data_IF_653380999022
#
_entry.id   IF_653380999022
#
_cell.length_a   1.000
_cell.length_b   1.000
_cell.length_c   1.000
_cell.angle_alpha   90.00
_cell.angle_beta   90.00
_cell.angle_gamma   90.00
#
_symmetry.space_group_name_H-M   'P 1'
#
loop_
_entity.id
_entity.type
_entity.pdbx_description
1 polymer ?
#
# COMPACT_ATOMS: atom_id res chain seq x y z
N UNK A 1 4.13 -1.06 -20.03
CA UNK A 1 4.32 -2.00 -20.58
C UNK A 1 3.84 -3.07 -21.24
N UNK A 2 3.34 -2.80 -22.05
CA UNK A 2 2.93 -2.96 -23.54
C UNK A 2 4.29 -2.66 -24.39
N UNK A 3 4.44 -1.73 -24.16
CA UNK A 3 4.90 -0.91 -25.35
C UNK A 3 6.69 -1.50 -25.07
N UNK A 4 7.72 -1.68 -24.01
CA UNK A 4 8.39 -2.26 -23.52
C UNK A 4 8.63 -3.09 -23.69
N UNK A 5 7.89 -4.73 -23.18
CA UNK A 5 8.09 -5.58 -23.85
C UNK A 5 7.78 -5.94 -25.10
N UNK A 6 7.59 -5.35 -26.09
CA UNK A 6 7.62 -5.28 -27.31
C UNK A 6 8.93 -4.85 -28.07
N UNK A 7 9.23 -4.39 -27.14
CA UNK A 7 10.72 -3.59 -27.55
C UNK A 7 11.75 -4.38 -27.17
N UNK A 8 11.63 -5.12 -25.89
CA UNK A 8 12.75 -5.97 -25.31
C UNK A 8 11.95 -7.53 -25.27
N UNK A 9 11.85 -8.38 -26.32
CA UNK A 9 11.04 -9.39 -26.28
C UNK A 9 12.21 -10.58 -25.02
N UNK A 10 13.87 -10.18 -24.72
CA UNK A 10 13.88 -11.32 -24.24
C UNK A 10 13.61 -10.67 -22.37
N UNK A 11 13.58 -9.67 -21.91
CA UNK A 11 12.81 -9.28 -21.11
C UNK A 11 11.19 -9.74 -20.77
N UNK A 12 10.38 -10.27 -21.62
CA UNK A 12 9.09 -10.56 -21.95
C UNK A 12 9.30 -12.12 -21.18
N UNK A 13 10.54 -12.85 -22.19
CA UNK A 13 10.75 -14.43 -21.61
C UNK A 13 11.64 -14.69 -19.82
N UNK A 14 12.23 -13.31 -19.71
CA UNK A 14 12.48 -13.55 -18.19
C UNK A 14 11.64 -13.41 -17.03
N UNK A 15 10.52 -12.55 -17.28
CA UNK A 15 9.79 -12.65 -17.04
C UNK A 15 8.35 -13.78 -16.70
N UNK A 16 8.81 -13.79 -17.74
CA UNK A 16 7.17 -15.33 -18.24
C UNK A 16 8.08 -16.50 -17.72
N UNK A 17 9.35 -16.86 -17.31
CA UNK A 17 10.22 -17.66 -17.44
C UNK A 17 10.33 -17.71 -15.19
N UNK A 18 10.68 -16.60 -15.07
CA UNK A 18 10.28 -16.32 -13.05
C UNK A 18 9.25 -16.78 -12.74
N UNK A 19 7.98 -16.13 -13.41
CA UNK A 19 6.27 -16.20 -13.15
C UNK A 19 6.12 -17.92 -12.96
N UNK A 20 6.68 -18.13 -14.17
CA UNK A 20 6.56 -20.01 -14.60
C UNK A 20 7.05 -20.96 -13.39
N UNK A 21 8.25 -20.69 -13.12
CA UNK A 21 9.32 -20.92 -11.26
C UNK A 21 8.39 -20.79 -10.65
N UNK A 22 8.15 -19.25 -10.32
CA UNK A 22 7.40 -18.63 -9.00
C UNK A 22 6.38 -19.86 -8.96
N UNK A 23 5.21 -19.77 -10.03
CA UNK A 23 3.89 -21.03 -9.81
C UNK A 23 4.37 -22.62 -9.68
N UNK A 24 5.32 -22.87 -10.41
CA UNK A 24 5.90 -24.11 -10.00
C UNK A 24 6.08 -24.29 -8.87
N UNK A 25 6.70 -23.79 -7.57
CA UNK A 25 7.21 -23.71 -6.47
C UNK A 25 5.84 -23.62 -5.76
N UNK A 26 4.91 -23.28 -6.05
CA UNK A 26 3.59 -23.15 -5.13
C UNK A 26 3.25 -24.49 -5.52
N UNK A 27 2.80 -24.82 -6.60
CA UNK A 27 2.29 -25.77 -7.13
C UNK A 27 2.56 -27.54 -6.88
N UNK A 28 4.44 -27.23 -7.26
CA UNK A 28 4.93 -28.82 -7.20
C UNK A 28 4.63 -29.52 -5.96
N UNK A 29 5.16 -30.98 -5.47
CA UNK A 29 5.47 -31.64 -4.70
C UNK A 29 7.12 -31.58 -4.72
N UNK A 30 7.51 -30.97 -3.37
CA UNK A 30 8.88 -30.66 -3.15
C UNK A 30 9.08 -31.80 -2.38
N UNK A 31 10.39 -32.10 -3.38
CA UNK A 31 11.65 -33.17 -3.04
C UNK A 31 12.33 -32.93 -1.32
N UNK A 32 13.12 -34.25 -0.98
CA UNK A 32 13.65 -33.66 0.21
C UNK A 32 15.16 -32.82 0.03
N UNK A 33 15.43 -33.29 -1.53
CA UNK A 33 16.85 -31.99 -1.80
C UNK A 33 16.35 -30.35 -1.43
N UNK A 34 14.60 -30.39 -2.26
CA UNK A 34 14.31 -29.07 -2.04
C UNK A 34 13.97 -28.33 -0.89
N UNK A 35 13.58 -29.40 -0.14
CA UNK A 35 13.33 -28.70 1.68
C UNK A 35 14.59 -28.16 2.03
N UNK A 36 15.72 -29.08 2.02
CA UNK A 36 16.90 -28.73 2.33
C UNK A 36 17.23 -27.67 1.76
N UNK A 37 17.95 -27.23 0.82
CA UNK A 37 17.99 -25.68 0.11
C UNK A 37 17.10 -24.90 0.28
N UNK A 38 15.23 -24.98 0.49
CA UNK A 38 14.33 -24.06 0.63
C UNK A 38 13.26 -23.69 1.72
N UNK A 39 13.89 -24.96 2.78
CA UNK A 39 13.08 -24.74 4.12
C UNK A 39 11.60 -25.67 3.66
N UNK A 40 11.21 -25.34 4.80
CA UNK A 40 9.69 -26.33 4.42
C UNK A 40 8.61 -25.51 3.82
N UNK A 41 8.81 -26.46 2.62
CA UNK A 41 7.29 -25.30 1.88
C UNK A 41 6.29 -24.82 2.64
N UNK A 42 5.73 -25.28 3.68
CA UNK A 42 4.62 -24.53 4.39
C UNK A 42 5.06 -23.03 4.83
N UNK A 43 6.15 -22.78 4.95
CA UNK A 43 7.02 -21.66 5.58
C UNK A 43 7.33 -21.00 4.52
N UNK A 44 7.16 -21.41 3.30
CA UNK A 44 7.96 -20.54 1.95
C UNK A 44 6.43 -19.78 1.34
N UNK A 45 5.51 -21.15 2.00
CA UNK A 45 3.89 -20.92 0.97
C UNK A 45 3.80 -19.55 2.58
N UNK A 46 3.74 -19.59 3.24
CA UNK A 46 3.11 -18.76 4.31
C UNK A 46 4.09 -17.32 3.93
N UNK A 47 5.21 -17.52 3.82
CA UNK A 47 6.00 -16.25 3.58
C UNK A 47 5.36 -15.52 2.30
N UNK A 48 4.75 -16.28 1.20
CA UNK A 48 4.87 -15.45 -0.07
C UNK A 48 3.26 -15.05 0.56
N UNK A 49 2.29 -15.86 0.73
CA UNK A 49 1.10 -14.91 0.97
C UNK A 49 0.58 -14.35 1.96
N UNK A 50 1.80 -14.12 3.01
CA UNK A 50 2.31 -13.25 3.99
C UNK A 50 2.52 -12.10 3.08
N UNK A 51 3.73 -11.85 2.08
CA UNK A 51 4.40 -11.25 1.42
C UNK A 51 2.89 -10.18 0.31
N UNK A 52 2.30 -11.14 -0.17
CA UNK A 52 1.03 -10.53 -0.85
C UNK A 52 0.46 -10.04 0.25
N UNK A 53 -0.20 -10.52 0.87
CA UNK A 53 -1.14 -9.53 1.64
C UNK A 53 -0.30 -8.62 2.57
N UNK A 54 0.81 -8.58 2.77
CA UNK A 54 1.88 -7.38 3.12
C UNK A 54 1.58 -6.17 1.40
N UNK A 55 1.96 -6.54 0.73
CA UNK A 55 2.11 -5.99 -0.05
C UNK A 55 0.79 -5.22 -0.97
N UNK A 56 -0.24 -5.86 -0.61
CA UNK A 56 -2.09 -5.36 -0.60
C UNK A 56 -2.11 -4.46 0.28
N UNK A 57 -1.56 -4.54 2.11
CA UNK A 57 -1.44 -3.28 2.63
C UNK A 57 -0.71 -2.08 2.36
N UNK A 58 0.55 -2.28 1.84
CA UNK A 58 1.51 -1.14 1.07
C UNK A 58 0.73 -0.40 0.08
N UNK A 59 0.02 -1.34 -0.66
CA UNK A 59 -0.59 -0.69 -1.41
C UNK A 59 -2.13 0.13 -1.49
N UNK A 60 -3.16 -0.11 -0.19
CA UNK A 60 -3.45 0.51 0.07
C UNK A 60 -3.03 2.08 0.99
N UNK A 61 -1.83 2.02 1.67
CA UNK A 61 -1.92 3.26 1.74
C UNK A 61 -0.53 4.38 0.87
N UNK A 62 -0.04 3.36 0.01
CA UNK A 62 0.42 3.97 -1.26
C UNK A 62 -0.37 4.72 -1.79
N UNK A 63 -1.50 3.91 -2.57
CA UNK A 63 -2.74 4.26 -3.67
C UNK A 63 -3.03 5.88 -2.80
N UNK A 64 -3.38 6.22 -2.08
CA UNK A 64 -3.77 7.61 -1.44
C UNK A 64 -2.69 8.56 -1.77
N UNK A 65 -0.95 8.09 -1.30
CA UNK A 65 0.04 8.75 -1.32
C UNK A 65 0.34 9.03 -3.16
N UNK A 66 0.22 8.09 -3.62
CA UNK A 66 0.49 8.45 -5.45
C UNK A 66 -0.71 9.31 -6.07
N UNK A 67 -1.58 9.23 -5.83
CA UNK A 67 -2.86 10.79 -6.37
C UNK A 67 -2.30 11.25 -5.55
N UNK A 68 -2.17 11.46 -4.57
CA UNK A 68 -1.64 12.84 -3.78
C UNK A 68 -0.69 13.48 -4.42
N UNK A 69 0.92 12.82 -4.99
CA UNK A 69 1.92 13.08 -4.98
C UNK A 69 1.86 13.58 -6.83
N UNK A 70 0.91 12.29 -7.32
CA UNK A 70 0.72 12.65 -8.72
C UNK A 70 0.36 13.38 -9.39
N UNK A 71 -0.44 14.67 -8.76
CA UNK A 71 -1.52 15.83 -9.25
C UNK A 71 -0.40 16.52 -8.30
N UNK A 72 -0.04 17.41 -7.36
CA UNK A 72 0.30 17.86 -6.41
C UNK A 72 1.91 17.96 -6.65
N UNK A 73 3.00 17.03 -7.09
CA UNK A 73 4.25 16.88 -7.58
C UNK A 73 4.87 16.93 -6.13
N UNK A 74 4.21 16.77 -5.09
CA UNK A 74 4.80 17.23 -3.43
C UNK A 74 5.14 15.89 -2.60
N UNK A 75 5.96 15.72 -1.81
CA UNK A 75 5.90 14.44 -1.04
C UNK A 75 5.28 15.07 0.31
N UNK A 76 3.92 14.78 0.70
CA UNK A 76 3.43 14.72 2.28
C UNK A 76 3.76 14.05 2.71
N UNK A 77 4.75 14.42 3.80
CA UNK A 77 5.11 13.37 4.89
C UNK A 77 4.42 13.36 5.99
N UNK A 78 2.95 13.78 6.17
CA UNK A 78 2.07 13.70 7.51
C UNK A 78 1.19 12.41 6.71
N UNK A 79 1.70 11.97 5.67
CA UNK A 79 0.24 11.01 4.87
C UNK A 79 0.07 9.85 6.08
N UNK A 80 1.30 9.07 6.33
CA UNK A 80 1.71 8.35 7.45
C UNK A 80 0.98 8.24 9.03
N UNK A 81 1.07 9.76 9.19
CA UNK A 81 0.07 9.94 10.19
C UNK A 81 -1.09 9.88 9.91
N UNK A 82 -1.62 10.32 8.80
CA UNK A 82 -2.71 10.41 8.62
C UNK A 82 -3.33 8.27 8.27
N UNK A 83 -2.68 7.76 8.03
CA UNK A 83 -2.92 6.43 8.03
C UNK A 83 -2.95 5.85 9.58
N UNK A 84 -1.95 6.22 10.61
CA UNK A 84 -2.17 5.48 11.99
C UNK A 84 -3.29 6.33 12.42
N UNK A 85 -3.75 7.56 12.29
CA UNK A 85 -5.08 8.26 12.90
C UNK A 85 -6.40 7.63 12.56
N UNK A 86 -6.26 7.45 11.17
CA UNK A 86 -7.24 6.47 10.99
C UNK A 86 -7.83 4.47 11.34
N UNK A 87 -5.72 4.62 11.81
CA UNK A 87 -6.02 3.11 12.40
C UNK A 87 -6.97 3.66 13.86
N UNK A 88 -6.29 4.42 14.89
CA UNK A 88 -6.79 4.68 15.64
C UNK A 88 -7.98 5.02 15.91
N UNK A 89 -8.76 5.57 15.08
CA UNK A 89 -10.27 6.13 15.11
C UNK A 89 -10.75 4.88 14.54
N UNK A 90 -10.27 3.84 13.69
CA UNK A 90 -10.87 2.82 13.38
C UNK A 90 -11.20 1.86 14.72
N UNK A 91 -9.97 1.72 15.17
CA UNK A 91 -10.28 1.00 16.65
C UNK A 91 -11.55 1.31 17.65
N UNK A 92 -11.69 2.81 17.74
CA UNK A 92 -12.76 3.41 18.64
C UNK A 92 -14.07 3.23 18.18
N UNK A 93 -14.43 3.72 16.66
CA UNK A 93 -15.58 3.51 16.35
C UNK A 93 -15.68 1.96 16.14
N UNK A 94 -15.02 0.83 15.97
CA UNK A 94 -15.33 -0.66 16.10
C UNK A 94 -15.67 -0.48 17.48
N UNK A 95 -14.86 -0.50 18.49
CA UNK A 95 -15.47 -1.03 19.66
C UNK A 95 -16.64 -0.29 20.06
N UNK A 96 -16.83 0.97 19.72
CA UNK A 96 -18.40 1.97 20.09
C UNK A 96 -19.47 1.31 19.47
N UNK A 97 -19.49 1.23 18.29
CA UNK A 97 -20.78 0.64 17.99
C UNK A 97 -20.54 -1.00 17.34
N UNK A 98 -19.24 -1.73 17.62
CA UNK A 98 -19.45 -3.21 17.83
C UNK A 98 -19.70 -3.35 16.19
N UNK A 99 -19.37 -2.39 15.18
CA UNK A 99 -18.93 -3.17 13.77
C UNK A 99 -18.06 -2.67 13.40
N UNK A 100 -16.98 -3.25 12.66
CA UNK A 100 -15.88 -3.34 12.08
C UNK A 100 -15.94 -2.68 10.73
N UNK A 101 -17.13 -3.04 10.00
CA UNK A 101 -17.39 -2.95 8.56
C UNK A 101 -18.19 -1.17 8.53
N UNK A 102 -18.63 -0.52 10.06
CA UNK A 102 -19.16 0.82 9.69
C UNK A 102 -17.95 1.58 10.05
N UNK A 103 -16.75 1.03 10.64
CA UNK A 103 -15.20 2.33 10.81
C UNK A 103 -15.13 2.16 9.43
N UNK A 104 -14.76 1.92 8.19
CA UNK A 104 -14.30 2.18 7.18
C UNK A 104 -15.01 3.46 6.50
N UNK A 105 -16.44 3.72 6.19
CA UNK A 105 -17.14 4.71 5.74
C UNK A 105 -16.82 6.01 6.49
N UNK A 106 -17.15 5.48 7.91
CA UNK A 106 -16.94 6.61 9.16
C UNK A 106 -15.45 7.64 9.10
N UNK A 107 -14.45 6.53 9.41
CA UNK A 107 -12.89 6.89 9.27
C UNK A 107 -12.66 7.52 7.64
N UNK A 108 -13.12 7.10 6.58
CA UNK A 108 -12.95 7.60 5.51
C UNK A 108 -13.40 9.44 5.44
N UNK A 109 -14.43 9.13 5.74
CA UNK A 109 -14.83 10.65 6.04
C UNK A 109 -14.13 11.66 6.34
N UNK A 110 -14.17 10.90 8.10
CA UNK A 110 -13.38 11.99 9.14
C UNK A 110 -11.95 12.25 8.37
N UNK A 111 -11.48 11.25 8.21
CA UNK A 111 -9.64 11.20 7.99
C UNK A 111 -9.75 12.50 6.43
N UNK A 112 -10.67 12.40 5.54
CA UNK A 112 -10.62 13.19 4.29
C UNK A 112 -11.46 14.52 4.63
N UNK A 113 -12.25 14.62 5.59
CA UNK A 113 -12.15 16.04 6.25
C UNK A 113 -11.03 16.41 6.85
N UNK A 114 -10.40 16.06 7.64
CA UNK A 114 -8.81 16.67 8.00
C UNK A 114 -7.95 16.97 6.77
N UNK A 115 -7.85 15.72 5.81
CA UNK A 115 -7.32 16.12 4.55
C UNK A 115 -7.52 17.57 4.12
N UNK A 116 -9.10 17.99 3.78
CA UNK A 116 -9.49 19.01 3.63
C UNK A 116 -8.91 20.47 4.19
N UNK A 117 -8.93 20.20 5.28
CA UNK A 117 -8.57 21.10 6.32
C UNK A 117 -7.16 21.58 5.78
N UNK A 118 -6.27 20.02 5.60
CA UNK A 118 -4.79 20.57 5.97
C UNK A 118 -4.50 21.03 4.20
N UNK A 119 -5.41 20.52 3.21
CA UNK A 119 -4.99 21.30 2.21
C UNK A 119 -5.45 22.36 1.92
N UNK A 120 -6.38 23.02 2.23
CA UNK A 120 -7.00 24.38 2.72
C UNK A 120 -6.21 25.39 3.56
N UNK A 121 -6.24 24.73 4.76
CA UNK A 121 -5.35 25.39 5.12
C UNK A 121 -3.57 25.47 5.68
N UNK A 122 -3.06 24.46 5.23
CA UNK A 122 -1.23 24.48 4.87
C UNK A 122 -0.95 24.68 3.66
N UNK A 123 -1.54 23.44 2.81
CA UNK A 123 -0.60 23.15 1.62
C UNK A 123 -1.03 24.36 0.77
N UNK A 124 -1.94 24.70 0.34
CA UNK A 124 -2.37 25.86 -0.50
C UNK A 124 -1.65 27.48 -0.35
N UNK A 125 -1.61 27.51 1.18
CA UNK A 125 -0.32 28.77 0.83
C UNK A 125 0.61 28.55 0.88
N UNK A 126 1.38 27.26 0.22
CA UNK A 126 2.93 27.07 0.23
C UNK A 126 2.47 26.67 -1.15
N UNK A 127 1.66 26.88 -1.98
CA UNK A 127 1.43 26.30 -3.40
C UNK A 127 3.03 27.36 -4.56
N UNK A 128 3.34 25.70 -5.01
CA UNK A 128 4.58 26.15 -5.46
C UNK A 128 5.97 25.82 -5.11
N UNK A 129 5.69 26.16 -3.14
CA UNK A 129 6.82 26.25 -2.47
C UNK A 129 7.49 24.81 -1.93
N UNK A 130 7.79 23.85 -2.94
CA UNK A 130 7.89 22.30 -2.82
C UNK A 130 8.43 22.06 -1.15
N UNK A 131 9.86 22.66 -1.25
CA UNK A 131 10.66 22.50 -0.11
C UNK A 131 9.85 22.79 1.20
N UNK A 132 9.49 24.12 1.18
CA UNK A 132 8.74 24.39 2.77
C UNK A 132 7.27 23.71 2.79
N UNK A 133 6.81 23.17 1.56
CA UNK A 133 5.43 22.23 1.92
C UNK A 133 6.03 20.37 2.54
N UNK A 134 7.41 20.25 2.14
CA UNK A 134 8.05 18.87 2.67
C UNK A 134 8.20 19.72 4.15
N UNK A 135 9.09 20.80 4.13
CA UNK A 135 9.21 20.71 5.86
C UNK A 135 8.41 20.72 6.88
N UNK A 136 7.22 21.80 6.51
CA UNK A 136 6.01 21.95 7.18
C UNK A 136 5.54 20.04 7.52
N UNK A 137 4.65 19.32 6.43
CA UNK A 137 4.86 18.15 6.70
C UNK A 137 5.43 17.33 7.52
N UNK A 138 6.71 17.12 7.56
CA UNK A 138 7.15 16.55 8.73
C UNK A 138 7.02 17.27 10.10
N UNK A 139 7.40 18.39 10.09
CA UNK A 139 6.76 19.61 12.11
C UNK A 139 5.37 18.83 12.41
N UNK A 140 4.48 18.33 10.65
CA UNK A 140 2.58 18.13 11.18
C UNK A 140 2.66 16.90 11.38
N UNK A 141 3.31 16.13 11.05
CA UNK A 141 3.34 14.37 10.85
C UNK A 141 4.20 14.44 12.50
N UNK A 142 5.13 15.16 13.47
CA UNK A 142 5.23 14.60 14.57
C UNK A 142 4.25 15.34 15.21
N UNK A 143 3.61 16.45 15.45
CA UNK A 143 2.52 17.49 15.85
C UNK A 143 1.37 15.90 16.18
N UNK A 144 1.05 15.29 15.01
CA UNK A 144 0.11 14.62 14.99
C UNK A 144 0.19 13.38 15.38
N UNK A 145 1.45 12.98 15.43
CA UNK A 145 1.88 11.44 16.05
C UNK A 145 2.20 11.76 17.74
N UNK A 146 2.32 12.89 17.94
CA UNK A 146 2.31 13.12 19.22
C UNK A 146 1.38 13.48 19.92
N UNK A 147 0.33 14.19 19.48
CA UNK A 147 -1.28 14.13 19.57
C UNK A 147 -2.05 12.86 20.03
N UNK A 148 -2.04 12.12 18.88
CA UNK A 148 -2.57 10.18 18.93
C UNK A 148 -1.74 9.66 20.10
N UNK A 149 -0.23 10.51 20.73
CA UNK A 149 0.17 9.86 21.97
C UNK A 149 -0.59 10.43 23.00
N UNK A 150 -0.83 11.48 23.01
CA UNK A 150 -1.35 11.94 23.94
C UNK A 150 -2.69 11.47 24.44
N UNK A 151 -3.83 10.96 23.03
CA UNK A 151 -5.15 10.79 23.63
C UNK A 151 -5.07 9.02 23.80
N UNK A 152 -4.34 8.42 22.76
CA UNK A 152 -4.45 6.97 22.80
C UNK A 152 -3.59 6.12 23.92
N UNK A 153 -2.75 6.97 24.36
CA UNK A 153 -0.80 6.33 24.95
C UNK A 153 -0.31 5.42 24.00
N UNK A 154 1.13 5.03 24.46
CA UNK A 154 2.08 4.18 24.04
C UNK A 154 1.60 3.07 23.98
N UNK A 155 0.60 2.40 24.59
CA UNK A 155 0.29 0.95 24.27
C UNK A 155 -0.42 0.66 22.65
N UNK A 156 -0.33 -0.73 22.68
CA UNK A 156 -1.01 -1.00 20.94
C UNK A 156 -1.98 -1.75 21.06
N UNK A 157 -2.59 -1.59 19.74
CA UNK A 157 -4.71 -2.01 19.83
C UNK A 157 -4.40 -2.33 18.96
N UNK A 158 -5.31 -3.33 18.66
CA UNK A 158 -5.14 -4.65 17.40
C UNK A 158 -6.99 -4.52 17.47
N UNK A 159 -7.40 -3.94 15.97
CA UNK A 159 -8.81 -4.20 15.71
C UNK A 159 -9.19 -5.50 15.41
N UNK A 160 -9.97 -5.94 16.09
CA UNK A 160 -10.44 -7.11 15.83
C UNK A 160 -11.63 -7.44 14.61
N UNK A 161 -11.39 -8.39 13.89
CA UNK A 161 -12.47 -8.41 12.57
C UNK A 161 -13.76 -9.49 12.94
N UNK A 162 -14.60 -9.29 12.14
CA UNK A 162 -16.25 -10.38 12.35
C UNK A 162 -15.68 -11.35 12.65
N UNK A 163 -16.80 -11.66 13.35
CA UNK A 163 -16.40 -13.81 13.55
C UNK A 163 -16.32 -14.49 12.06
N UNK A 164 -17.10 -14.20 11.11
CA UNK A 164 -17.43 -14.79 10.17
C UNK A 164 -16.40 -14.69 9.36
N UNK A 165 -15.15 -13.71 9.47
CA UNK A 165 -13.83 -13.41 8.61
C UNK A 165 -12.75 -13.74 9.93
N UNK A 166 -12.86 -14.32 11.07
CA UNK A 166 -12.07 -14.92 12.00
C UNK A 166 -11.65 -16.65 11.54
N UNK A 167 -10.71 -16.98 11.72
CA UNK A 167 -10.16 -17.99 11.85
C UNK A 167 -9.47 -18.26 10.31
N UNK A 168 -8.82 -19.78 10.11
CA UNK A 168 -8.05 -19.99 8.84
C UNK A 168 -9.27 -20.22 7.80
N UNK A 169 -8.78 -20.19 6.50
CA UNK A 169 -9.31 -21.11 4.85
C UNK A 169 -8.25 -21.89 4.73
N UNK A 170 -9.03 -22.60 4.27
CA UNK A 170 -8.42 -23.69 4.12
C UNK A 170 -8.11 -23.56 1.87
N UNK A 171 -6.72 -22.97 1.65
CA UNK A 171 -6.70 -23.42 0.15
C UNK A 171 -5.76 -24.73 -0.64
N UNK A 172 -6.68 -24.58 -1.96
CA UNK A 172 -6.70 -25.84 -2.46
C UNK A 172 -5.32 -26.16 -3.15
N UNK A 173 -4.02 -25.81 -1.90
CA UNK A 173 -2.74 -25.85 -2.10
C UNK A 173 -2.15 -26.77 -1.16
N UNK A 174 -1.18 -27.66 -1.42
CA UNK A 174 -0.54 -29.06 -1.05
C UNK A 174 0.54 -28.12 -0.33
N UNK A 175 0.62 -28.03 0.92
CA UNK A 175 1.42 -27.50 1.97
C UNK A 175 2.77 -28.86 2.83
N UNK A 176 2.46 -30.17 2.23
CA UNK A 176 2.90 -30.67 3.10
C UNK A 176 2.50 -32.17 2.93
N UNK A 177 2.97 -33.19 2.72
CA UNK A 177 2.26 -35.05 2.90
C UNK A 177 2.98 -35.37 4.60
N UNK A 178 1.70 -35.90 4.74
CA UNK A 178 2.81 -36.87 6.44
C UNK A 178 3.31 -38.33 6.25
N UNK A 179 3.55 -38.70 6.76
CA UNK A 179 4.23 -39.51 6.51
C UNK A 179 3.34 -40.77 6.76
N UNK A 180 2.18 -40.78 7.12
CA UNK A 180 0.71 -41.31 6.59
C UNK A 180 0.22 -41.48 5.34
N UNK A 181 0.95 -40.46 4.82
CA UNK A 181 0.13 -40.21 3.03
C UNK A 181 -0.72 -39.11 3.34
N UNK A 182 -1.10 -39.10 4.41
CA UNK A 182 -2.38 -37.80 4.24
C UNK A 182 -1.86 -36.73 3.74
N UNK A 183 -3.06 -35.97 3.06
CA UNK A 183 -2.23 -34.39 2.49
C UNK A 183 -2.91 -33.32 2.92
N UNK A 184 -1.63 -32.76 3.74
CA UNK A 184 -2.31 -31.19 4.11
C UNK A 184 -2.26 -29.95 3.67
N UNK A 185 -3.53 -29.39 3.33
CA UNK A 185 -3.21 -27.77 2.68
C UNK A 185 -3.03 -27.13 3.52
N UNK A 186 -2.64 -26.00 2.79
CA UNK A 186 -2.52 -24.78 3.48
C UNK A 186 -3.20 -23.85 3.88
N UNK A 187 -3.16 -23.59 5.50
CA UNK A 187 -4.36 -22.61 6.10
C UNK A 187 -3.99 -21.62 5.82
N UNK A 188 -4.55 -20.63 5.76
CA UNK A 188 -4.27 -19.51 5.25
C UNK A 188 -5.42 -18.13 6.53
N UNK A 189 -4.83 -17.30 7.33
CA UNK A 189 -6.07 -16.46 7.90
C UNK A 189 -7.21 -15.66 6.87
N UNK A 190 -8.49 -15.70 7.01
CA UNK A 190 -9.30 -15.49 6.03
C UNK A 190 -9.54 -14.26 6.17
N UNK A 191 -8.82 -13.39 6.80
CA UNK A 191 -9.00 -11.75 7.24
C UNK A 191 -7.93 -11.61 6.22
N UNK A 192 -6.72 -11.69 5.70
CA UNK A 192 -5.83 -11.91 5.46
C UNK A 192 -6.24 -11.55 3.92
N UNK A 193 -7.00 -12.68 3.08
CA UNK A 193 -7.52 -12.78 2.13
C UNK A 193 -8.90 -11.41 1.80
N UNK A 194 -9.25 -11.17 2.87
CA UNK A 194 -10.28 -9.88 2.40
C UNK A 194 -9.34 -8.58 2.20
N UNK A 195 -7.93 -8.67 3.16
CA UNK A 195 -7.40 -7.18 2.28
C UNK A 195 -6.74 -7.71 1.30
N UNK A 196 -6.54 -8.58 1.12
CA UNK A 196 -5.96 -8.90 -0.56
C UNK A 196 -7.40 -8.24 -1.50
N UNK A 197 -8.25 -8.57 -1.02
CA UNK A 197 -9.72 -8.96 -2.04
C UNK A 197 -10.17 -6.61 -1.84
N UNK A 198 -9.90 -6.50 -0.71
CA UNK A 198 -10.30 -5.36 -0.77
C UNK A 198 -9.00 -4.04 -1.43
N UNK A 199 -7.84 -4.78 -0.98
CA UNK A 199 -6.44 -4.26 -1.93
C UNK A 199 -7.17 -3.58 -3.66
N UNK A 200 -7.53 -5.01 -4.16
CA UNK A 200 -7.69 -5.66 -5.76
C UNK A 200 -9.53 -4.24 -5.95
N UNK A 201 -10.70 -4.32 -4.97
CA UNK A 201 -11.46 -2.91 -5.64
C UNK A 201 -10.98 -2.27 -5.14
N UNK A 202 -10.52 -1.91 -4.55
CA UNK A 202 -9.97 -0.44 -4.19
C UNK A 202 -9.04 -0.18 -5.24
N UNK A 203 -8.45 -0.88 -5.95
CA UNK A 203 -7.17 -0.47 -7.11
C UNK A 203 -8.32 -0.60 -7.98
N UNK A 204 -9.05 -1.27 -8.45
CA UNK A 204 -10.29 -1.64 -9.55
C UNK A 204 -11.07 -0.18 -9.54
N UNK A 205 -11.42 0.15 -8.48
CA UNK A 205 -12.29 1.16 -8.07
C UNK A 205 -11.63 2.57 -8.46
N UNK A 206 -10.32 2.71 -7.94
CA UNK A 206 -9.50 3.97 -8.01
C UNK A 206 -8.95 4.33 -9.76
N UNK A 207 -8.88 2.96 -10.67
CA UNK A 207 -8.44 2.70 -11.88
C UNK A 207 -9.94 3.44 -12.47
N UNK A 208 -11.04 3.09 -12.00
CA UNK A 208 -12.41 3.21 -13.08
C UNK A 208 -12.64 4.72 -12.36
N UNK A 209 -11.95 5.46 -11.67
CA UNK A 209 -12.81 6.86 -11.18
C UNK A 209 -11.83 7.72 -11.80
N UNK A 210 -10.10 7.30 -11.67
CA UNK A 210 -9.43 8.18 -12.99
C UNK A 210 -9.58 7.88 -14.25
N UNK A 211 -9.75 7.17 -14.92
CA UNK A 211 -9.99 6.48 -16.24
C UNK A 211 -11.37 6.89 -16.98
N UNK A 212 -12.31 6.87 -16.11
CA UNK A 212 -13.60 6.67 -16.82
C UNK A 212 -14.61 8.09 -16.31
N UNK A 213 -14.01 8.64 -15.30
CA UNK A 213 -14.82 9.80 -14.64
C UNK A 213 -14.22 11.01 -15.30
N UNK A 214 -15.13 12.09 -14.79
CA UNK A 214 -14.88 13.26 -15.14
C UNK A 214 -14.00 13.94 -14.17
N UNK A 215 -14.28 13.65 -13.06
CA UNK A 215 -12.82 13.91 -11.93
C UNK A 215 -11.51 13.26 -12.85
N UNK A 216 -11.57 12.13 -13.08
CA UNK A 216 -10.10 11.81 -13.34
C UNK A 216 -9.07 12.36 -14.41
N UNK A 217 -10.47 12.70 -15.27
CA UNK A 217 -10.29 13.76 -16.14
C UNK A 217 -9.41 14.98 -15.92
N UNK A 218 -10.23 15.76 -15.12
CA UNK A 218 -9.44 16.66 -14.90
C UNK A 218 -8.13 16.61 -13.98
N UNK A 219 -8.20 15.95 -13.20
CA UNK A 219 -6.76 15.00 -11.98
C UNK A 219 -5.93 14.68 -13.37
N UNK A 220 -5.89 13.94 -14.63
CA UNK A 220 -4.95 13.45 -15.63
C UNK A 220 -4.41 14.92 -16.41
N UNK A 221 -5.14 16.03 -16.68
CA UNK A 221 -5.28 17.13 -17.51
C UNK A 221 -4.35 18.11 -16.60
N UNK A 222 -4.61 18.11 -15.30
CA UNK A 222 -4.04 19.19 -14.06
C UNK A 222 -2.60 18.35 -13.95
N UNK A 223 -2.08 17.23 -13.76
CA UNK A 223 -0.53 16.71 -13.75
C UNK A 223 0.17 17.05 -14.96
N UNK A 224 -0.67 16.70 -16.52
CA UNK A 224 -0.05 17.41 -17.68
C UNK A 224 0.01 18.62 -17.43
N UNK A 225 -0.80 19.22 -17.75
CA UNK A 225 -0.76 21.38 -17.67
C UNK A 225 -1.23 21.79 -16.55
N UNK A 226 -0.67 22.36 -15.21
CA UNK A 226 -2.15 23.33 -14.78
C UNK A 226 -2.66 24.23 -15.10
N UNK A 227 -1.50 25.13 -15.79
CA UNK A 227 -1.77 26.34 -16.23
C UNK A 227 -3.35 26.59 -17.35
N UNK A 228 -2.92 25.32 -18.24
CA UNK A 228 -3.87 25.28 -19.34
C UNK A 228 -5.23 24.79 -18.67
N UNK A 229 -5.21 24.33 -17.94
CA UNK A 229 -6.64 23.89 -17.18
C UNK A 229 -7.04 24.34 -16.60
N UNK A 230 -6.71 25.97 -15.80
CA UNK A 230 -6.89 26.81 -15.12
C UNK A 230 -7.59 27.95 -16.34
N UNK A 231 -6.93 27.82 -17.46
CA UNK A 231 -7.33 28.91 -18.49
C UNK A 231 -8.79 28.50 -19.56
N UNK A 232 -8.69 27.18 -18.88
CA UNK A 232 -10.00 26.57 -19.41
C UNK A 232 -11.36 26.51 -18.63
N UNK A 233 -11.00 27.63 -17.57
CA UNK A 233 -12.58 27.70 -16.50
C UNK A 233 -12.43 26.82 -15.07
N UNK A 234 -11.30 26.03 -15.36
CA UNK A 234 -11.48 24.97 -14.36
C UNK A 234 -10.63 25.02 -12.87
N UNK A 235 -11.63 25.89 -12.03
CA UNK A 235 -11.03 25.96 -10.61
C UNK A 235 -9.91 24.56 -9.99
N UNK A 236 -8.77 24.94 -10.08
CA UNK A 236 -8.01 23.63 -9.90
C UNK A 236 -7.82 23.23 -8.36
N UNK A 237 -8.22 24.41 -7.58
CA UNK A 237 -7.99 24.70 -6.10
C UNK A 237 -9.49 23.15 -5.77
N UNK A 238 -9.96 23.14 -6.23
CA UNK A 238 -11.26 22.03 -6.09
C UNK A 238 -10.91 20.81 -6.16
N UNK A 239 -10.22 20.50 -7.53
CA UNK A 239 -9.61 19.47 -7.54
C UNK A 239 -8.36 19.29 -6.80
N UNK A 240 -7.27 19.89 -6.22
CA UNK A 240 -6.78 19.49 -5.75
C UNK A 240 -7.26 19.11 -4.06
N UNK A 241 -8.02 19.69 -3.32
CA UNK A 241 -8.86 19.65 -2.19
C UNK A 241 -9.40 18.49 -2.63
N UNK A 242 -10.44 17.91 -3.68
CA UNK A 242 -11.20 16.36 -3.74
C UNK A 242 -9.54 15.76 -3.74
N UNK A 243 -8.57 15.50 -4.47
CA UNK A 243 -7.61 14.68 -4.47
C UNK A 243 -7.24 14.30 -3.11
N UNK A 244 -6.90 15.51 -2.29
CA UNK A 244 -6.37 15.46 -1.04
C UNK A 244 -7.34 14.51 -0.05
N UNK A 245 -8.57 14.85 0.07
CA UNK A 245 -9.39 14.36 0.73
C UNK A 245 -9.90 12.83 0.45
N UNK A 246 -9.89 13.06 -0.74
CA UNK A 246 -9.91 11.55 -1.14
C UNK A 246 -8.68 10.23 -1.14
N UNK A 247 -7.27 10.90 -0.78
CA UNK A 247 -6.16 10.39 -0.77
C UNK A 247 -5.95 10.27 0.55
N UNK A 248 -6.65 11.19 1.41
CA UNK A 248 -6.25 11.14 2.84
C UNK A 248 -7.24 10.01 3.55
N UNK A 249 -8.74 10.26 3.06
CA UNK A 249 -9.20 9.25 3.62
C UNK A 249 -8.49 7.39 3.15
N UNK A 250 -8.02 7.23 2.31
CA UNK A 250 -7.64 6.06 2.10
C UNK A 250 -6.88 5.74 2.31
N UNK A 251 -5.54 6.26 3.21
CA UNK A 251 -5.00 6.31 3.96
C UNK A 251 -5.46 6.10 5.40
N UNK A 252 -6.52 6.76 5.44
CA UNK A 252 -7.39 6.14 6.98
C UNK A 252 -8.02 4.93 6.84
N UNK A 253 -8.55 4.60 6.01
CA UNK A 253 -8.99 2.94 5.65
C UNK A 253 -7.78 1.81 5.39
N UNK A 254 -6.86 2.91 5.23
CA UNK A 254 -5.55 1.88 5.17
C UNK A 254 -5.45 1.49 6.80
N UNK A 255 -4.93 2.35 7.46
CA UNK A 255 -5.16 2.25 8.77
C UNK A 255 -5.73 1.34 9.63
N UNK A 256 -7.27 1.46 9.15
CA UNK A 256 -8.15 0.14 9.93
C UNK A 256 -7.81 -1.10 9.60
N UNK A 257 -7.77 -1.31 8.21
CA UNK A 257 -6.86 -3.01 7.93
C UNK A 257 -5.58 -2.77 8.00
N UNK A 258 -4.62 -1.87 8.38
CA UNK A 258 -3.20 -2.31 9.33
C UNK A 258 -3.55 -2.63 10.72
N UNK A 259 -4.14 -1.83 11.33
CA UNK A 259 -4.79 -2.20 13.05
C UNK A 259 -5.61 -3.63 12.71
N UNK A 260 -6.05 -4.22 11.90
CA UNK A 260 -6.63 -5.50 11.74
C UNK A 260 -5.70 -6.72 11.29
N UNK A 261 -4.39 -6.35 10.59
CA UNK A 261 -3.51 -7.35 10.15
C UNK A 261 -2.62 -7.40 11.14
N UNK A 262 -2.15 -6.16 11.86
CA UNK A 262 -0.83 -6.15 13.17
C UNK A 262 -1.48 -5.07 13.85
N UNK A 263 -1.01 -5.44 14.92
CA UNK A 263 -1.27 -4.29 16.47
C UNK A 263 -1.04 -3.12 15.42
N UNK A 264 -1.53 -1.51 15.97
CA UNK A 264 -1.24 -0.34 15.57
C UNK A 264 -0.45 0.11 17.17
N UNK A 265 0.58 0.59 16.91
CA UNK A 265 1.48 1.23 18.20
C UNK A 265 2.01 2.64 17.39
N UNK A 266 2.62 3.53 18.14
CA UNK A 266 3.02 4.39 17.91
C UNK A 266 4.58 4.04 17.58
N UNK A 267 5.02 5.15 16.39
CA UNK A 267 5.43 5.00 15.35
C UNK A 267 5.62 4.31 14.14
N UNK A 268 4.35 3.61 14.00
CA UNK A 268 4.15 2.74 12.46
C UNK A 268 3.73 3.77 11.43
N UNK A 269 3.39 4.88 12.32
CA UNK A 269 3.17 5.93 10.96
C UNK A 269 4.51 6.39 10.24
N UNK A 270 5.36 6.68 11.01
CA UNK A 270 6.75 6.59 10.47
C UNK A 270 6.98 5.54 9.33
N UNK A 271 6.87 4.16 9.74
CA UNK A 271 6.55 2.74 9.26
C UNK A 271 6.47 2.62 7.99
N UNK A 272 5.15 2.84 7.81
CA UNK A 272 3.86 3.01 6.35
C UNK A 272 4.07 4.21 5.79
N UNK A 273 4.77 5.23 6.12
CA UNK A 273 5.27 6.37 5.51
C UNK A 273 6.45 5.76 4.54
N UNK A 274 7.05 5.60 5.12
CA UNK A 274 8.50 4.66 4.54
C UNK A 274 8.13 4.27 3.71
N UNK A 275 7.28 2.72 3.52
CA UNK A 275 7.34 1.63 2.89
C UNK A 275 6.33 2.22 1.74
N UNK A 276 5.48 2.96 1.98
CA UNK A 276 4.84 3.64 0.85
C UNK A 276 5.30 4.43 0.07
N UNK A 277 6.02 5.46 0.78
CA UNK A 277 7.27 6.42 -0.54
C UNK A 277 7.97 5.39 -1.12
N UNK A 278 8.92 4.49 -0.56
CA UNK A 278 9.84 3.52 -1.30
C UNK A 278 8.43 2.51 -2.86
N UNK A 279 7.75 1.69 -2.36
CA UNK A 279 6.31 1.95 -2.65
C UNK A 279 6.29 2.50 -4.30
N UNK A 280 6.15 4.06 -4.11
CA UNK A 280 5.65 4.72 -4.72
C UNK A 280 6.55 5.06 -6.33
N UNK A 281 8.05 5.34 -5.61
CA UNK A 281 9.22 5.64 -6.07
C UNK A 281 9.74 4.52 -7.54
N UNK A 282 9.51 3.18 -6.46
CA UNK A 282 9.61 2.31 -6.99
C UNK A 282 8.68 1.56 -8.30
N UNK A 283 7.84 1.89 -7.82
CA UNK A 283 6.58 1.58 -8.71
C UNK A 283 6.24 2.58 -9.76
N UNK A 284 6.90 3.67 -9.54
CA UNK A 284 6.81 5.11 -10.33
C UNK A 284 5.46 5.87 -10.30
N UNK A 285 5.91 7.51 -10.24
CA UNK A 285 5.61 8.11 -9.35
C UNK A 285 4.25 8.44 -10.27
N UNK A 286 2.91 8.98 -9.36
CA UNK A 286 1.63 8.84 -9.83
C UNK A 286 1.47 8.12 -10.46
N UNK A 287 1.46 6.82 -11.15
CA UNK A 287 1.29 5.37 -11.61
C UNK A 287 0.62 4.71 -10.85
N UNK A 288 -0.54 4.18 -10.61
CA UNK A 288 -1.48 3.30 -9.41
C UNK A 288 -1.02 2.20 -9.91
N UNK A 289 -1.28 1.59 -11.08
CA UNK A 289 -0.43 0.57 -11.49
C UNK A 289 0.78 -0.01 -11.41
N UNK A 290 1.81 1.15 -11.45
CA UNK A 290 2.98 0.65 -10.78
C UNK A 290 3.45 0.95 -9.25
N UNK A 291 2.67 1.74 -8.33
CA UNK A 291 2.14 1.41 -7.12
C UNK A 291 1.59 0.05 -6.84
N UNK A 292 0.57 -0.66 -7.43
CA UNK A 292 0.67 -1.78 -7.09
C UNK A 292 1.56 -2.99 -6.96
N UNK A 293 2.37 -2.80 -8.56
CA UNK A 293 3.29 -3.80 -8.41
C UNK A 293 4.85 -3.48 -7.70
N UNK A 294 4.45 -2.21 -7.54
CA UNK A 294 5.87 -1.72 -6.08
C UNK A 294 5.39 -2.32 -5.14
N UNK A 295 4.35 -2.49 -4.76
CA UNK A 295 3.88 -2.92 -3.29
C UNK A 295 3.62 -4.39 -3.35
N UNK A 296 3.67 -5.35 -4.40
CA UNK A 296 3.68 -6.36 -4.13
C UNK A 296 5.28 -6.64 -3.74
N UNK A 297 5.85 -6.22 -4.81
CA UNK A 297 7.48 -6.52 -5.02
C UNK A 297 8.17 -6.47 -3.86
N UNK A 298 8.07 -5.28 -3.24
CA UNK A 298 8.22 -4.89 -1.52
C UNK A 298 7.58 -5.54 -0.62
N UNK A 299 6.18 -5.37 -0.85
CA UNK A 299 6.00 -6.63 0.43
C UNK A 299 6.39 -8.05 0.32
N UNK A 300 6.24 -9.15 -0.89
CA UNK A 300 7.45 -10.19 -1.06
C UNK A 300 8.76 -10.12 -0.62
N UNK A 301 9.32 -8.97 -0.69
CA UNK A 301 10.80 -9.18 -0.51
C UNK A 301 10.86 -8.54 0.98
N UNK A 302 9.91 -8.19 1.70
CA UNK A 302 9.81 -7.96 3.24
C UNK A 302 9.82 -9.08 3.98
N UNK A 303 8.58 -9.83 3.60
CA UNK A 303 8.12 -10.96 3.71
C UNK A 303 9.26 -12.61 4.09
N UNK A 304 10.09 -12.45 2.50
CA UNK A 304 10.79 -13.60 2.53
C UNK A 304 12.13 -13.07 3.21
N UNK A 305 12.67 -11.83 3.18
CA UNK A 305 13.48 -11.26 4.44
C UNK A 305 13.28 -11.79 5.21
N UNK A 306 12.17 -11.76 6.30
CA UNK A 306 11.71 -11.39 7.57
C UNK A 306 11.84 -13.25 7.88
N UNK A 307 11.80 -13.92 7.11
CA UNK A 307 11.55 -15.75 6.64
C UNK A 307 13.23 -15.75 7.11
N UNK A 308 14.19 -15.67 5.76
CA UNK A 308 15.27 -16.11 6.24
C UNK A 308 16.40 -15.07 6.92
N UNK A 309 16.29 -14.25 7.26
CA UNK A 309 17.10 -12.96 7.72
C UNK A 309 16.39 -11.96 8.32
N UNK A 310 15.59 -12.77 9.72
CA UNK A 310 14.16 -11.20 10.48
C UNK A 310 15.10 -10.08 10.83
N UNK A 311 16.55 -9.84 11.16
CA UNK A 311 17.18 -8.57 11.17
C UNK A 311 17.97 -7.83 10.31
N UNK A 312 17.72 -8.59 9.00
CA UNK A 312 17.88 -7.57 8.00
C UNK A 312 16.79 -7.13 6.72
N UNK A 313 15.40 -7.73 7.01
CA UNK A 313 14.57 -7.79 6.29
C UNK A 313 14.11 -6.32 5.46
N UNK A 314 14.41 -5.09 6.23
CA UNK A 314 14.20 -4.14 5.72
C UNK A 314 15.30 -3.32 4.98
N UNK A 315 16.16 -4.10 4.94
CA UNK A 315 17.02 -3.52 4.06
C UNK A 315 17.42 -4.32 2.47
N UNK A 316 16.32 -5.13 2.41
CA UNK A 316 16.36 -6.05 1.60
C UNK A 316 15.19 -4.97 0.30
N UNK A 317 14.26 -4.27 1.42
CA UNK A 317 13.34 -3.30 0.73
C UNK A 317 14.15 -2.13 0.05
N UNK A 318 14.92 -1.70 0.74
CA UNK A 318 16.14 -0.43 0.17
C UNK A 318 16.68 -0.96 -0.76
N UNK A 319 17.45 -2.12 -0.41
CA UNK A 319 18.27 -2.72 -2.01
C UNK A 319 17.56 -2.68 -3.31
N UNK A 320 16.28 -3.37 -2.84
CA UNK A 320 15.44 -3.22 -4.31
C UNK A 320 15.18 -2.20 -4.68
N UNK A 321 14.57 -0.66 -3.91
CA UNK A 321 14.53 0.43 -4.29
C UNK A 321 15.87 1.13 -4.89
N UNK A 322 16.93 0.53 -4.40
CA UNK A 322 18.18 0.85 -4.91
C UNK A 322 18.35 0.92 -6.54
N UNK A 323 17.98 -0.69 -6.73
CA UNK A 323 18.64 -1.19 -7.76
C UNK A 323 17.50 -0.85 -8.91
N UNK A 324 16.07 -0.54 -8.54
CA UNK A 324 15.04 0.12 -9.22
C UNK A 324 15.55 0.82 -9.84
N UNK A 325 15.84 2.18 -9.00
CA UNK A 325 16.40 4.00 -9.41
C UNK A 325 17.56 3.63 -10.46
N UNK A 326 18.91 2.77 -10.08
CA UNK A 326 19.95 2.26 -10.77
C UNK A 326 19.61 2.17 -12.13
N UNK A 327 18.90 1.21 -12.78
CA UNK A 327 17.97 0.64 -13.67
C UNK A 327 16.99 1.72 -14.48
N UNK A 328 16.43 2.55 -13.53
CA UNK A 328 14.91 2.67 -14.08
C UNK A 328 15.00 3.99 -13.28
N UNK A 329 15.71 5.14 -13.24
CA UNK A 329 15.31 6.46 -12.21
C UNK A 329 13.93 6.86 -12.32
N UNK A 330 12.87 6.68 -13.21
CA UNK A 330 11.88 7.08 -13.14
C UNK A 330 10.85 6.08 -12.13
N UNK A 331 11.50 4.99 -12.09
CA UNK A 331 10.39 3.74 -11.27
C UNK A 331 10.15 3.04 -12.89
N UNK A 332 9.38 1.65 -12.18
CA UNK A 332 9.07 0.75 -13.45
C UNK A 332 8.01 0.99 -14.52
N UNK A 333 7.39 2.06 -13.84
CA UNK A 333 5.75 2.51 -14.47
C UNK A 333 6.01 3.78 -15.11
N UNK A 334 6.67 4.76 -14.00
CA UNK A 334 6.76 5.89 -14.87
C UNK A 334 7.56 6.75 -15.92
N UNK A 335 6.77 7.20 -16.36
CA UNK A 335 6.55 8.19 -17.36
C UNK A 335 8.21 8.74 -18.10
N UNK A 336 8.63 8.78 -19.26
CA UNK A 336 9.76 9.30 -19.46
C UNK A 336 9.67 10.73 -19.95
N UNK A 337 9.68 11.91 -19.62
CA UNK A 337 9.60 13.27 -19.97
C UNK A 337 10.94 13.62 -20.66
#
# INVERSE_FOLDING_TARGET
MQVFLQRHPIWSIIIALVAAVFLWLIFATWSEEMVEVMGRKRVFLNAIFGGITLGALYFLVASGFTLIFGLMRNVNLAHGSLYLLGGYLGFEISELTGSWMLAFPVVFIIVAIVGVILQNQVFRRMEGEELRQTMVTIGLSVVIADLMLWTWGGQSYTIYSPDWLSGPMTLPIVSSIRDSGEVVYLRYPAVRMAILFAAIVIGIAMWLVLNKTKLGMLVRAGVDDREMLAASGVRIQYVFLAVFAFGAGLAGMAGIVGGTFQALSPGEDTRFLLASLVVVIVGGMGSIPGAAIGALIIGLSEQLGLVNEPTNSVVFTFLIMAAVLAIRPQGLFGETR
#
